data_IF_508333775953
#
_entry.id   IF_508333775953
#
_cell.length_a   1.000
_cell.length_b   1.000
_cell.length_c   1.000
_cell.angle_alpha   90.00
_cell.angle_beta   90.00
_cell.angle_gamma   90.00
#
_symmetry.space_group_name_H-M   'P 1'
#
loop_
_entity.id
_entity.type
_entity.pdbx_description
1 polymer ?
#
# COMPACT_ATOMS: atom_id res chain seq x y z
N UNK A 1 4.95 6.10 19.86
CA UNK A 1 5.11 5.85 18.75
C UNK A 1 6.55 5.79 18.13
N UNK A 2 6.31 5.14 17.06
CA UNK A 2 7.70 5.27 16.36
C UNK A 2 8.47 6.12 16.01
N UNK A 3 8.09 7.26 16.19
CA UNK A 3 8.56 8.40 15.66
C UNK A 3 9.12 8.77 17.06
N UNK A 4 8.65 9.02 18.20
CA UNK A 4 9.89 9.24 19.80
C UNK A 4 10.19 8.25 20.07
N UNK A 5 10.57 7.05 19.94
CA UNK A 5 11.53 5.82 19.74
C UNK A 5 12.45 5.88 18.79
N UNK A 6 12.17 6.90 17.65
CA UNK A 6 13.43 7.20 16.90
C UNK A 6 14.47 8.64 17.07
N UNK A 7 13.20 9.82 17.89
CA UNK A 7 13.79 10.76 18.01
C UNK A 7 14.38 10.92 19.20
N UNK A 8 14.59 9.48 20.19
CA UNK A 8 14.94 9.63 21.57
C UNK A 8 16.10 8.43 21.59
N UNK A 9 16.50 7.73 20.34
CA UNK A 9 17.50 7.54 20.07
C UNK A 9 19.14 7.70 18.94
N UNK A 10 19.23 9.31 19.87
CA UNK A 10 20.25 9.77 19.27
C UNK A 10 21.31 9.46 18.72
N UNK A 11 21.88 8.35 19.75
CA UNK A 11 23.27 7.57 19.71
C UNK A 11 22.90 6.40 18.40
N UNK A 12 24.36 6.48 17.47
CA UNK A 12 23.90 5.55 16.28
C UNK A 12 24.54 4.14 17.28
N UNK A 13 23.16 3.38 17.35
CA UNK A 13 23.16 1.68 18.08
C UNK A 13 23.77 0.82 16.95
N UNK A 14 24.65 1.45 16.08
CA UNK A 14 25.04 0.91 14.69
C UNK A 14 25.63 -1.06 15.20
N UNK A 15 24.85 -1.77 15.07
CA UNK A 15 25.17 -3.62 15.54
C UNK A 15 24.39 -3.57 16.86
N UNK A 16 24.24 -2.96 17.52
CA UNK A 16 23.26 -2.99 18.63
C UNK A 16 21.69 -3.10 18.47
N UNK A 17 21.40 -3.10 18.01
CA UNK A 17 19.60 -2.43 18.45
C UNK A 17 19.08 -3.55 16.74
N UNK A 18 18.25 -4.09 17.27
CA UNK A 18 16.95 -4.83 16.87
C UNK A 18 15.79 -4.21 16.43
N UNK A 19 15.44 -3.77 15.33
CA UNK A 19 13.83 -3.26 14.59
C UNK A 19 12.89 -4.05 14.05
N UNK A 20 12.24 -3.76 15.03
CA UNK A 20 10.77 -4.87 14.41
C UNK A 20 9.89 -3.89 14.02
N UNK A 21 9.21 -3.92 13.21
CA UNK A 21 8.09 -3.55 12.49
C UNK A 21 6.69 -4.06 12.83
N UNK A 22 5.62 -3.72 13.52
CA UNK A 22 4.29 -4.07 13.40
C UNK A 22 3.69 -3.48 12.82
N UNK A 23 2.95 -4.20 11.54
CA UNK A 23 2.23 -3.89 11.06
C UNK A 23 0.55 -4.16 11.03
N UNK A 24 -0.39 -3.90 10.32
CA UNK A 24 -1.88 -4.39 10.45
C UNK A 24 -1.47 -6.43 10.30
N UNK A 25 -2.65 -6.64 10.72
CA UNK A 25 -2.63 -8.12 10.57
C UNK A 25 -2.98 -8.48 9.66
N UNK A 26 -1.46 -9.47 8.88
CA UNK A 26 -1.49 -10.20 7.60
C UNK A 26 -2.36 -11.16 7.47
N UNK A 27 -2.65 -11.48 6.01
CA UNK A 27 -3.62 -12.59 5.49
C UNK A 27 -3.17 -13.78 6.60
N UNK A 28 -1.97 -13.99 6.35
CA UNK A 28 -1.40 -15.53 7.15
C UNK A 28 -1.64 -15.73 8.68
N UNK A 29 -1.01 -14.03 9.07
CA UNK A 29 -1.73 -14.06 10.82
C UNK A 29 -3.40 -14.42 10.90
N UNK A 30 -4.19 -13.94 10.23
CA UNK A 30 -5.10 -14.11 10.18
C UNK A 30 -5.91 -15.51 10.16
N UNK A 31 -5.42 -15.81 8.87
CA UNK A 31 -5.35 -17.68 8.31
C UNK A 31 -4.76 -18.61 9.26
N UNK A 32 -3.64 -17.70 10.35
CA UNK A 32 -3.55 -18.94 11.32
C UNK A 32 -4.16 -18.93 12.66
N UNK A 33 -5.11 -17.82 12.79
CA UNK A 33 -5.35 -17.96 13.70
C UNK A 33 -6.73 -18.24 13.34
N UNK A 34 -7.66 -18.05 12.50
CA UNK A 34 -9.44 -18.04 12.36
C UNK A 34 -9.37 -19.44 11.80
N UNK A 35 -8.43 -19.80 10.76
CA UNK A 35 -8.27 -20.90 9.69
C UNK A 35 -8.47 -20.63 8.12
N UNK A 36 -7.80 -20.63 7.48
CA UNK A 36 -8.02 -20.08 6.31
C UNK A 36 -8.69 -20.40 5.19
N UNK A 37 -9.97 -20.99 5.36
CA UNK A 37 -11.38 -20.84 4.31
C UNK A 37 -12.56 -19.70 5.45
N UNK A 38 -11.88 -19.69 6.58
CA UNK A 38 -12.57 -18.08 7.39
C UNK A 38 -12.17 -17.39 6.37
N UNK A 39 -11.15 -16.81 6.65
CA UNK A 39 -10.17 -15.57 5.89
C UNK A 39 -10.60 -15.62 4.45
N UNK A 40 -10.66 -16.57 3.34
CA UNK A 40 -11.18 -16.83 2.20
C UNK A 40 -12.66 -16.09 2.28
N UNK A 41 -13.30 -16.72 2.90
CA UNK A 41 -14.67 -15.87 3.45
C UNK A 41 -14.88 -14.26 3.86
N UNK A 42 -14.24 -13.74 4.28
CA UNK A 42 -14.09 -12.82 4.94
C UNK A 42 -13.01 -11.61 4.37
N UNK A 43 -12.31 -11.87 3.14
CA UNK A 43 -12.01 -11.21 2.03
C UNK A 43 -12.96 -10.11 1.58
N UNK A 44 -14.03 -10.12 1.18
CA UNK A 44 -15.12 -8.66 1.39
C UNK A 44 -14.61 -7.59 2.60
N UNK A 45 -15.08 -8.41 3.67
CA UNK A 45 -14.45 -7.58 4.57
C UNK A 45 -13.77 -6.72 4.78
N UNK A 46 -12.16 -7.96 4.35
CA UNK A 46 -11.17 -7.45 4.30
C UNK A 46 -10.85 -5.85 3.92
N UNK A 47 -11.38 -6.13 2.55
CA UNK A 47 -11.19 -5.09 1.78
C UNK A 47 -11.52 -3.69 1.92
N UNK A 48 -12.98 -3.71 2.71
CA UNK A 48 -13.63 -2.49 3.14
C UNK A 48 -13.17 -1.88 4.71
N UNK A 49 -12.77 -3.00 5.67
CA UNK A 49 -12.82 -2.46 6.87
C UNK A 49 -11.28 -2.82 7.25
N UNK A 50 -10.35 -3.46 6.31
CA UNK A 50 -8.60 -3.82 6.77
C UNK A 50 -8.80 -5.03 7.51
N UNK A 51 -7.70 -4.57 8.45
CA UNK A 51 -6.96 -6.07 9.15
C UNK A 51 -6.00 -5.16 10.28
N UNK A 52 -6.62 -4.49 10.91
CA UNK A 52 -5.73 -3.37 12.29
C UNK A 52 -6.56 -4.71 13.08
N UNK A 53 -5.83 -4.93 14.35
CA UNK A 53 -6.24 -6.09 15.35
C UNK A 53 -7.53 -5.06 16.40
N UNK A 54 -8.02 -4.02 16.30
CA UNK A 54 -8.84 -3.05 16.87
C UNK A 54 -9.82 -3.36 16.56
N UNK A 55 -9.78 -3.17 15.09
CA UNK A 55 -11.17 -3.06 13.86
C UNK A 55 -11.64 -4.74 14.24
N UNK A 56 -10.66 -5.89 13.84
CA UNK A 56 -11.02 -7.13 13.95
C UNK A 56 -11.57 -7.76 15.36
N UNK A 57 -11.18 -6.87 16.84
CA UNK A 57 -11.67 -7.71 17.56
C UNK A 57 -13.08 -7.00 18.47
N UNK A 58 -13.44 -5.79 17.63
CA UNK A 58 -14.62 -4.63 17.50
C UNK A 58 -15.92 -4.93 16.28
N UNK A 59 -15.96 -6.13 15.99
CA UNK A 59 -17.45 -6.64 14.73
C UNK A 59 -18.53 -5.81 15.35
N UNK A 60 -18.79 -5.37 13.99
CA UNK A 60 -20.15 -4.44 14.40
C UNK A 60 -19.79 -3.01 13.99
N UNK A 61 -18.83 -2.52 15.10
CA UNK A 61 -18.33 -1.24 15.47
C UNK A 61 -17.46 -0.80 14.70
N UNK A 62 -16.73 -1.39 13.44
CA UNK A 62 -15.52 -1.40 12.42
C UNK A 62 -15.53 0.06 12.29
N UNK A 63 -16.46 0.81 11.32
CA UNK A 63 -16.52 2.11 11.13
C UNK A 63 -16.02 3.48 12.29
N UNK A 64 -16.84 2.96 13.53
CA UNK A 64 -16.35 3.73 14.29
C UNK A 64 -15.23 3.66 14.82
N UNK A 65 -14.61 2.27 15.10
CA UNK A 65 -13.30 1.76 15.64
C UNK A 65 -11.87 2.47 14.59
N UNK A 66 -12.69 2.32 13.27
CA UNK A 66 -11.34 3.09 12.07
C UNK A 66 -11.55 4.42 12.02
N UNK A 67 -12.67 5.20 12.29
CA UNK A 67 -12.46 7.09 12.46
C UNK A 67 -11.51 6.91 13.65
N UNK A 68 -11.73 6.34 14.95
CA UNK A 68 -10.99 6.55 15.73
C UNK A 68 -9.30 6.60 15.76
N UNK A 69 -9.29 5.55 14.99
CA UNK A 69 -7.48 5.36 14.45
C UNK A 69 -7.30 6.32 13.38
N UNK A 70 -8.37 6.54 12.59
CA UNK A 70 -7.54 7.45 11.63
C UNK A 70 -7.41 9.02 11.98
N UNK A 71 -8.15 9.18 12.82
CA UNK A 71 -8.33 10.65 13.70
C UNK A 71 -6.84 10.85 14.80
N UNK A 72 -6.91 9.34 15.11
CA UNK A 72 -5.23 9.21 16.56
C UNK A 72 -4.44 9.44 15.23
N UNK A 73 -3.65 8.80 14.01
CA UNK A 73 -3.28 8.57 13.56
C UNK A 73 -3.16 10.39 12.87
N UNK A 74 -3.84 10.62 12.45
CA UNK A 74 -4.06 12.12 12.25
C UNK A 74 -3.50 13.66 13.24
N UNK A 75 -3.66 12.96 14.61
CA UNK A 75 -3.89 14.45 14.95
C UNK A 75 -3.00 13.96 16.00
N UNK A 76 -2.91 12.96 16.41
CA UNK A 76 -1.63 12.22 17.21
C UNK A 76 0.07 12.34 17.11
N UNK A 77 0.22 11.13 16.36
CA UNK A 77 1.91 10.77 15.79
C UNK A 77 1.89 11.73 14.77
N UNK A 78 1.17 12.47 13.85
CA UNK A 78 1.65 13.63 12.92
C UNK A 78 1.94 14.53 12.90
N UNK A 79 1.13 15.12 14.33
CA UNK A 79 1.01 16.35 14.45
C UNK A 79 1.85 16.95 15.58
N UNK A 80 2.58 15.92 16.40
CA UNK A 80 3.31 16.24 17.23
C UNK A 80 4.68 15.97 16.59
N UNK A 81 4.50 15.91 15.70
CA UNK A 81 6.05 16.35 14.41
C UNK A 81 5.87 17.64 14.35
N UNK A 82 6.84 18.17 15.32
CA UNK A 82 7.60 19.48 15.26
C UNK A 82 7.32 20.61 13.51
N UNK A 83 7.41 19.42 12.64
CA UNK A 83 7.64 20.51 11.68
C UNK A 83 6.76 20.34 10.66
N UNK A 84 5.52 19.69 11.08
CA UNK A 84 3.73 20.03 10.06
C UNK A 84 3.05 21.70 10.45
N UNK A 85 3.77 22.53 9.54
CA UNK A 85 3.36 23.77 9.55
C UNK A 85 1.60 24.11 9.25
N UNK A 86 1.30 22.87 8.46
CA UNK A 86 -0.08 23.17 8.21
C UNK A 86 -1.08 21.74 8.19
N UNK A 87 -1.09 21.30 9.47
CA UNK A 87 -1.87 19.79 9.85
C UNK A 87 -3.12 19.72 8.82
N UNK A 88 -3.95 20.73 8.31
CA UNK A 88 -5.06 20.71 7.45
C UNK A 88 -4.92 20.46 6.03
N UNK A 89 -3.59 20.39 5.88
CA UNK A 89 -2.90 19.97 4.13
C UNK A 89 -2.49 18.90 4.47
N UNK A 90 -2.20 18.18 5.47
CA UNK A 90 -1.54 16.76 5.17
C UNK A 90 -2.85 16.10 5.54
N UNK A 91 -3.80 16.21 5.99
CA UNK A 91 -5.75 15.39 6.71
C UNK A 91 -5.76 15.36 4.42
N UNK A 92 -5.70 16.97 4.09
CA UNK A 92 -5.88 17.10 2.07
C UNK A 92 -4.99 16.22 1.44
N UNK A 93 -3.97 15.77 2.36
CA UNK A 93 -2.96 15.33 0.89
C UNK A 93 -3.44 14.10 1.36
N UNK A 94 -3.82 13.35 2.39
CA UNK A 94 -3.86 11.49 2.72
C UNK A 94 -5.18 11.25 1.94
N UNK A 95 -6.27 12.33 2.13
CA UNK A 95 -8.07 11.87 1.15
C UNK A 95 -7.51 12.36 -0.42
N UNK A 96 -6.26 12.86 -0.83
CA UNK A 96 -6.45 12.89 -2.60
C UNK A 96 -5.63 11.59 -2.86
N UNK A 97 -4.83 11.42 -1.97
CA UNK A 97 -3.92 10.03 -1.84
C UNK A 97 -4.84 8.75 -1.93
N UNK A 98 -5.81 9.09 -1.12
CA UNK A 98 -6.90 8.11 -0.59
C UNK A 98 -7.65 7.95 -1.90
N UNK A 99 -7.77 8.64 -2.29
CA UNK A 99 -8.71 8.78 -3.43
C UNK A 99 -7.93 8.40 -5.18
N UNK A 100 -6.80 8.32 -4.94
CA UNK A 100 -5.84 8.77 -5.99
C UNK A 100 -4.59 7.02 -6.06
N UNK A 101 -5.88 6.29 -5.08
CA UNK A 101 -5.08 4.80 -4.82
C UNK A 101 -4.76 3.78 -6.15
N UNK A 102 -3.53 2.84 -6.28
CA UNK A 102 -3.21 2.22 -7.38
C UNK A 102 -3.19 3.17 -8.63
N UNK A 103 -3.39 4.36 -8.54
CA UNK A 103 -2.91 5.62 -9.94
C UNK A 103 -0.86 5.95 -9.22
N UNK A 104 -0.73 6.74 -10.74
CA UNK A 104 0.35 7.16 -10.18
C UNK A 104 0.35 8.18 -9.81
N UNK A 105 0.98 9.20 -9.12
CA UNK A 105 0.70 10.28 -8.00
C UNK A 105 1.68 11.39 -8.76
N UNK A 106 1.58 12.28 -9.29
CA UNK A 106 2.38 13.65 -9.17
C UNK A 106 2.35 14.84 -8.72
N UNK A 107 3.68 14.81 -7.47
CA UNK A 107 3.53 15.80 -6.48
C UNK A 107 2.96 17.21 -6.64
N UNK A 108 3.30 17.46 -7.91
CA UNK A 108 2.74 18.86 -8.91
C UNK A 108 1.25 19.06 -8.79
N UNK A 109 0.82 18.00 -8.94
CA UNK A 109 -0.72 18.23 -9.90
C UNK A 109 -1.79 18.40 -8.34
N UNK A 110 -0.87 17.44 -7.20
CA UNK A 110 -1.37 16.97 -5.96
C UNK A 110 -1.57 18.56 -5.41
N UNK A 111 -0.11 18.72 -5.15
CA UNK A 111 0.13 19.80 -4.60
C UNK A 111 -0.50 21.19 -4.72
N UNK A 112 -1.13 21.19 -6.35
CA UNK A 112 -2.10 22.58 -6.50
C UNK A 112 -3.10 22.31 -6.34
N UNK A 113 -3.56 21.10 -6.32
CA UNK A 113 -4.90 20.75 -5.75
C UNK A 113 -4.96 21.10 -4.56
N UNK A 114 -4.67 20.77 -3.37
CA UNK A 114 -4.18 21.23 -1.72
C UNK A 114 -3.43 22.58 -1.40
N UNK A 115 -2.80 23.03 -2.46
CA UNK A 115 -2.62 24.76 -2.34
C UNK A 115 -0.82 24.08 -1.22
N UNK A 116 0.25 23.27 -1.92
CA UNK A 116 1.01 23.01 -1.24
C UNK A 116 2.44 23.20 -2.73
N UNK A 117 3.67 23.25 -2.40
CA UNK A 117 4.19 22.85 -3.28
C UNK A 117 4.89 21.56 -3.53
N UNK A 118 5.51 21.13 -4.45
CA UNK A 118 5.80 19.52 -4.70
C UNK A 118 6.58 18.91 -3.94
N UNK A 119 7.80 20.17 -3.19
CA UNK A 119 8.59 19.47 -2.14
C UNK A 119 8.09 19.23 -0.79
N UNK A 120 7.11 19.93 -0.28
CA UNK A 120 5.92 20.23 0.72
C UNK A 120 5.54 18.44 0.75
N UNK A 121 4.60 18.47 -0.40
CA UNK A 121 4.20 17.19 -0.58
C UNK A 121 5.25 16.08 -0.53
N UNK A 122 5.94 16.23 -1.62
CA UNK A 122 7.46 15.07 -0.90
C UNK A 122 7.47 14.54 0.69
N UNK A 123 8.07 16.16 1.19
CA UNK A 123 8.08 15.72 3.03
C UNK A 123 6.98 15.23 3.69
N UNK A 124 5.95 15.75 3.67
CA UNK A 124 4.70 14.73 3.71
C UNK A 124 4.47 13.56 3.66
N UNK A 125 4.14 12.66 2.37
CA UNK A 125 4.24 11.42 1.68
C UNK A 125 5.92 10.90 2.78
N UNK A 126 6.81 11.35 2.72
CA UNK A 126 7.92 10.28 3.57
C UNK A 126 7.40 10.82 5.27
N UNK A 127 6.49 11.74 5.98
CA UNK A 127 6.39 11.67 7.23
C UNK A 127 5.47 9.89 7.29
N UNK A 128 4.55 9.92 5.94
CA UNK A 128 3.30 9.05 6.06
C UNK A 128 4.17 7.90 6.02
N UNK A 129 4.36 7.75 5.00
CA UNK A 129 5.45 6.22 4.93
C UNK A 129 6.69 6.41 6.18
N UNK A 130 7.06 6.64 7.12
CA UNK A 130 7.42 6.40 8.58
C UNK A 130 6.99 6.39 9.31
N UNK A 131 5.51 6.58 9.33
CA UNK A 131 4.28 6.29 10.44
C UNK A 131 4.05 5.10 9.71
N UNK A 132 4.00 4.29 8.93
CA UNK A 132 3.71 3.02 8.29
C UNK A 132 1.92 3.51 7.86
N UNK A 133 1.66 4.42 7.53
CA UNK A 133 -0.01 5.19 7.05
C UNK A 133 0.37 4.45 5.52
N UNK A 134 1.33 5.00 4.69
CA UNK A 134 1.47 4.69 3.19
C UNK A 134 2.93 3.95 2.48
N UNK A 135 2.81 3.99 1.82
CA UNK A 135 3.92 3.09 1.23
C UNK A 135 4.09 3.93 -0.41
N UNK A 136 5.18 3.75 -0.61
CA UNK A 136 5.95 3.87 -2.48
C UNK A 136 6.11 2.89 -3.04
N UNK A 137 5.35 2.80 -4.39
CA UNK A 137 6.16 1.68 -5.22
C UNK A 137 6.66 2.18 -6.58
N UNK A 138 7.82 2.19 -6.57
CA UNK A 138 8.68 2.91 -7.75
C UNK A 138 7.99 2.29 -9.08
N UNK A 139 8.71 2.77 -10.28
CA UNK A 139 7.73 2.17 -11.54
C UNK A 139 9.33 1.43 -12.19
N UNK A 140 9.24 0.98 -12.47
CA UNK A 140 10.88 -0.21 -12.99
C UNK A 140 11.12 0.30 -14.46
N UNK A 141 12.19 0.48 -14.36
CA UNK A 141 13.26 0.82 -15.52
C UNK A 141 14.63 0.38 -15.26
N UNK A 142 14.89 -0.19 -16.49
CA UNK A 142 16.60 -0.79 -16.35
C UNK A 142 17.57 0.37 -16.72
N UNK A 143 16.61 1.72 -16.53
CA UNK A 143 17.73 3.13 -16.83
C UNK A 143 17.80 3.26 -15.33
N UNK A 144 18.37 3.50 -14.92
CA UNK A 144 18.25 4.16 -13.22
C UNK A 144 17.64 5.96 -13.27
N UNK A 145 18.39 6.05 -14.28
CA UNK A 145 17.76 7.69 -14.26
C UNK A 145 16.32 8.24 -14.74
N UNK A 146 15.92 7.45 -15.30
CA UNK A 146 14.15 7.13 -15.92
C UNK A 146 13.66 7.07 -14.55
N UNK A 147 14.23 5.66 -13.97
CA UNK A 147 13.36 4.78 -12.90
C UNK A 147 13.57 5.92 -11.66
N UNK A 148 14.39 6.85 -11.40
CA UNK A 148 14.04 8.04 -10.32
C UNK A 148 13.35 8.80 -10.71
N UNK A 149 13.35 9.67 -12.38
CA UNK A 149 12.13 10.50 -12.07
C UNK A 149 10.69 9.87 -12.39
N UNK A 150 10.55 8.77 -12.81
CA UNK A 150 9.24 8.55 -13.10
C UNK A 150 8.38 8.71 -11.65
N UNK A 151 7.24 9.10 -12.52
CA UNK A 151 6.31 8.94 -11.38
C UNK A 151 5.70 7.66 -10.11
N UNK A 152 5.60 7.68 -8.71
CA UNK A 152 5.47 6.78 -8.23
C UNK A 152 3.61 6.19 -8.32
N UNK A 153 3.67 4.65 -7.50
CA UNK A 153 2.21 4.81 -6.81
C UNK A 153 2.29 4.55 -5.44
N UNK A 154 1.14 4.70 -4.94
CA UNK A 154 1.22 4.69 -3.06
C UNK A 154 -0.26 4.68 -2.90
N UNK A 155 0.68 3.37 -1.95
CA UNK A 155 -0.61 2.60 -1.18
C UNK A 155 -0.61 2.69 0.43
N UNK A 156 -1.95 2.14 0.68
CA UNK A 156 -2.13 2.51 2.21
C UNK A 156 -1.57 0.89 2.81
N UNK A 157 -1.27 0.73 3.57
CA UNK A 157 -0.87 -0.53 4.47
C UNK A 157 -1.79 -1.19 4.70
N UNK A 158 -3.10 0.08 4.97
CA UNK A 158 -4.63 -1.23 5.11
C UNK A 158 -5.76 -0.53 4.75
N UNK A 159 -6.18 -1.15 4.15
CA UNK A 159 -7.52 -0.69 3.13
C UNK A 159 -8.96 0.25 4.34
N UNK A 160 -8.88 -0.35 5.61
CA UNK A 160 -9.98 0.10 6.22
C UNK A 160 -9.69 1.89 6.55
N UNK A 161 -7.97 1.95 6.80
CA UNK A 161 -7.38 3.20 6.95
C UNK A 161 -7.78 4.44 5.84
N UNK A 162 -7.55 3.78 4.52
CA UNK A 162 -7.64 4.55 3.74
C UNK A 162 -9.36 4.36 3.48
N UNK A 163 -10.36 3.71 3.96
CA UNK A 163 -11.69 3.67 3.32
C UNK A 163 -12.30 4.98 4.39
N UNK A 164 -11.48 4.87 5.49
CA UNK A 164 -12.10 6.00 6.81
C UNK A 164 -11.61 7.49 6.34
N UNK A 165 -10.68 7.61 6.16
CA UNK A 165 -10.05 8.93 5.26
C UNK A 165 -11.00 9.72 4.12
N UNK A 166 -11.42 8.97 3.79
CA UNK A 166 -12.84 9.43 2.30
C UNK A 166 -14.07 8.83 3.02
N UNK A 167 -14.54 8.43 4.05
CA UNK A 167 -15.57 7.62 4.63
C UNK A 167 -16.60 6.95 3.85
N UNK A 168 -15.87 5.99 3.47
CA UNK A 168 -16.55 5.38 1.64
C UNK A 168 -16.38 3.46 2.78
N UNK A 169 -17.45 3.34 3.33
CA UNK A 169 -17.93 1.97 4.36
C UNK A 169 -18.40 1.08 2.97
N UNK A 170 -18.92 1.28 1.79
CA UNK A 170 -20.18 0.64 1.08
C UNK A 170 -19.55 -0.72 0.77
N UNK A 171 -20.65 -1.73 1.10
CA UNK A 171 -20.58 -3.12 0.72
C UNK A 171 -19.76 -3.26 -0.97
N UNK A 172 -19.17 -4.61 -1.29
CA UNK A 172 -18.17 -4.16 -2.50
C UNK A 172 -18.63 -4.44 -3.71
N UNK A 173 -20.55 -4.52 -3.59
CA UNK A 173 -21.05 -4.36 -4.73
C UNK A 173 -21.79 -3.37 -5.34
N UNK A 174 -21.64 -2.68 -4.39
CA UNK A 174 -21.92 -1.15 -5.15
C UNK A 174 -20.47 0.00 -5.43
N UNK A 175 -19.81 -0.95 -5.23
CA UNK A 175 -18.47 -0.13 -5.23
C UNK A 175 -17.65 0.17 -7.02
N UNK A 176 -17.44 2.04 -6.96
CA UNK A 176 -16.80 1.45 -8.64
C UNK A 176 -15.01 1.16 -8.56
N UNK A 177 -14.46 1.73 -6.87
CA UNK A 177 -13.44 1.48 -6.88
C UNK A 177 -12.35 -0.01 -6.33
N UNK A 178 -13.50 -0.85 -6.47
CA UNK A 178 -12.99 -2.31 -6.06
C UNK A 178 -11.60 -3.20 -6.85
N UNK A 179 -11.45 -2.59 -8.01
CA UNK A 179 -10.05 -3.13 -8.30
C UNK A 179 -8.80 -2.38 -7.82
N UNK A 180 -9.35 -1.11 -7.45
CA UNK A 180 -7.79 -0.26 -6.75
C UNK A 180 -8.01 -0.63 -5.34
N UNK A 181 -9.11 -1.01 -4.84
CA UNK A 181 -9.37 -1.75 -2.98
C UNK A 181 -8.37 -2.98 -3.40
N UNK A 182 -8.46 -4.08 -4.73
CA UNK A 182 -7.73 -5.24 -4.77
C UNK A 182 -6.25 -4.44 -4.54
N UNK A 183 -5.96 -4.37 -5.71
CA UNK A 183 -4.70 -3.95 -5.96
C UNK A 183 -3.97 -3.50 -4.77
N UNK A 184 -4.18 -2.56 -3.93
CA UNK A 184 -4.27 -1.79 -2.52
C UNK A 184 -3.96 -3.51 -1.43
N UNK A 185 -4.77 -4.21 -1.66
CA UNK A 185 -4.72 -5.18 -0.50
C UNK A 185 -3.40 -5.91 -0.88
N UNK A 186 -3.46 -6.41 -2.12
CA UNK A 186 -2.24 -7.34 -2.65
C UNK A 186 -1.35 -6.83 -2.42
N UNK A 187 -0.87 -5.72 -2.87
CA UNK A 187 0.64 -4.81 -2.56
C UNK A 187 0.84 -4.69 -1.49
N UNK A 188 0.38 -4.40 -0.18
CA UNK A 188 0.31 -4.63 0.68
C UNK A 188 0.44 -5.67 1.73
N UNK A 189 -0.20 -6.42 1.48
CA UNK A 189 0.18 -8.18 1.98
C UNK A 189 1.23 -8.80 1.67
N UNK A 190 2.02 -8.62 -0.05
CA UNK A 190 2.92 -9.01 -0.24
C UNK A 190 4.40 -8.04 0.37
N UNK A 191 3.79 -6.57 0.76
CA UNK A 191 5.06 -5.82 1.41
C UNK A 191 5.21 -6.42 2.29
N UNK A 192 4.31 -6.32 3.45
CA UNK A 192 3.90 -6.88 4.84
C UNK A 192 4.76 -8.36 5.15
N UNK A 193 4.49 -9.45 4.44
CA UNK A 193 4.81 -10.69 3.91
C UNK A 193 6.59 -10.59 3.62
N UNK A 194 7.36 -9.68 2.13
CA UNK A 194 8.19 -9.59 1.95
C UNK A 194 9.14 -9.10 3.07
N UNK A 195 8.37 -8.58 3.80
CA UNK A 195 9.38 -7.58 5.13
C UNK A 195 9.56 -8.38 6.19
N UNK A 196 8.65 -9.33 6.45
CA UNK A 196 8.73 -10.51 7.78
C UNK A 196 9.34 -12.08 7.34
N UNK A 197 9.63 -11.78 6.10
CA UNK A 197 9.93 -12.98 4.85
C UNK A 197 11.82 -12.80 5.14
N UNK A 198 11.94 -11.28 5.21
CA UNK A 198 13.41 -10.88 5.37
C UNK A 198 13.60 -11.20 3.56
N UNK A 199 12.77 -10.68 2.58
CA UNK A 199 13.22 -10.98 1.01
C UNK A 199 13.79 -9.94 0.50
N UNK A 200 15.24 -10.19 0.19
CA UNK A 200 16.21 -9.15 0.26
C UNK A 200 16.01 -8.79 -1.58
N UNK A 201 14.61 -8.93 -2.20
CA UNK A 201 14.53 -8.22 -3.53
C UNK A 201 13.94 -7.09 -3.77
N UNK A 202 13.72 -5.91 -4.91
CA UNK A 202 13.11 -4.93 -4.97
C UNK A 202 11.50 -5.22 -5.49
N UNK A 203 10.88 -3.94 -5.43
CA UNK A 203 9.11 -4.08 -5.81
C UNK A 203 9.00 -2.94 -6.74
N UNK A 204 8.43 -3.06 -7.27
CA UNK A 204 8.21 -2.49 -8.46
C UNK A 204 6.80 -2.19 -9.21
N UNK A 205 6.33 -1.22 -10.08
CA UNK A 205 5.37 -1.49 -10.66
C UNK A 205 5.74 -1.42 -12.16
N UNK A 206 5.41 -1.70 -13.51
CA UNK A 206 5.91 -1.18 -14.48
C UNK A 206 4.91 -0.69 -15.73
N UNK A 207 5.15 0.31 -16.52
CA UNK A 207 3.94 1.22 -17.24
C UNK A 207 5.05 1.78 -18.75
N UNK A 208 4.23 1.56 -19.47
CA UNK A 208 5.02 2.61 -20.95
C UNK A 208 4.04 3.58 -20.85
N UNK A 209 4.53 4.68 -21.81
CA UNK A 209 4.15 5.58 -22.56
C UNK A 209 2.52 5.34 -22.90
N UNK A 210 2.30 4.42 -23.36
CA UNK A 210 0.95 3.92 -24.29
C UNK A 210 0.10 3.49 -23.26
N UNK A 211 0.50 3.73 -22.07
CA UNK A 211 -0.40 2.99 -20.78
C UNK A 211 -0.47 1.61 -20.79
N UNK A 212 0.25 0.61 -21.62
CA UNK A 212 0.28 -0.44 -21.03
C UNK A 212 1.22 -0.77 -19.76
N UNK A 213 0.76 -1.73 -18.41
CA UNK A 213 1.13 -1.50 -17.51
C UNK A 213 0.91 -3.13 -17.42
N UNK A 214 2.12 -3.52 -16.06
CA UNK A 214 2.09 -4.34 -14.73
C UNK A 214 1.60 -4.38 -13.64
N UNK A 215 0.94 -4.34 -12.88
CA UNK A 215 0.64 -3.76 -11.61
C UNK A 215 1.56 -4.00 -10.50
N UNK A 216 1.95 -5.53 -10.46
CA UNK A 216 3.35 -5.54 -9.43
C UNK A 216 4.27 -6.16 -10.19
N UNK A 217 5.57 -6.02 -10.03
CA UNK A 217 6.85 -6.62 -10.10
C UNK A 217 7.35 -6.90 -8.68
N UNK A 218 7.88 -8.09 -8.96
CA UNK A 218 9.69 -8.44 -7.75
C UNK A 218 11.26 -8.90 -8.78
N UNK A 219 12.13 -8.11 -8.14
CA UNK A 219 13.48 -8.51 -8.76
C UNK A 219 14.04 -8.84 -7.58
N UNK A 220 14.65 -10.43 -7.64
CA UNK A 220 15.61 -10.69 -6.85
C UNK A 220 16.70 -11.58 -7.73
N UNK A 221 17.33 -11.89 -7.55
CA UNK A 221 18.55 -12.71 -7.71
C UNK A 221 18.84 -12.75 -9.23
N UNK A 222 18.88 -11.77 -9.99
CA UNK A 222 18.73 -11.59 -11.13
C UNK A 222 17.50 -11.95 -12.08
N UNK A 223 16.59 -12.57 -11.03
CA UNK A 223 15.26 -13.13 -11.87
C UNK A 223 14.16 -11.52 -11.74
N UNK A 224 12.82 -11.93 -12.71
CA UNK A 224 11.98 -10.95 -12.72
C UNK A 224 10.56 -11.40 -12.50
N UNK A 225 9.74 -11.32 -11.61
CA UNK A 225 8.38 -12.19 -11.27
C UNK A 225 7.40 -10.74 -11.46
N UNK A 226 6.30 -11.05 -13.04
CA UNK A 226 5.51 -10.04 -12.79
C UNK A 226 3.93 -10.52 -12.23
N UNK A 227 3.08 -9.68 -11.97
CA UNK A 227 1.84 -9.61 -11.30
C UNK A 227 1.12 -8.80 -11.76
N UNK A 228 -0.45 -9.50 -12.30
CA UNK A 228 -1.37 -8.80 -13.08
C UNK A 228 -2.30 -8.76 -12.09
N UNK A 229 -3.42 -8.45 -11.29
CA UNK A 229 -4.11 -7.61 -10.45
C UNK A 229 -5.81 -8.05 -10.92
N UNK A 230 -6.56 -8.82 -10.96
CA UNK A 230 -7.85 -8.61 -11.36
C UNK A 230 -9.16 -9.37 -10.32
N UNK A 231 -9.99 -8.20 -9.71
CA UNK A 231 -11.26 -8.88 -8.90
C UNK A 231 -11.59 -10.17 -9.41
N UNK A 232 -11.75 -10.06 -10.78
CA UNK A 232 -13.10 -11.14 -11.32
C UNK A 232 -12.01 -12.10 -11.80
N UNK A 233 -12.49 -13.76 -11.34
CA UNK A 233 -11.73 -14.64 -11.75
C UNK A 233 -11.97 -15.07 -13.26
N UNK A 234 -12.86 -14.61 -14.11
CA UNK A 234 -13.33 -14.48 -15.20
C UNK A 234 -12.73 -13.79 -15.73
N UNK A 235 -12.18 -12.04 -15.54
CA UNK A 235 -11.49 -11.85 -16.26
C UNK A 235 -10.51 -11.76 -17.70
N UNK A 236 -11.23 -11.78 -18.75
CA UNK A 236 -10.50 -11.60 -19.97
C UNK A 236 -8.97 -11.20 -19.62
N UNK A 237 -7.68 -11.06 -19.72
CA UNK A 237 -6.78 -10.29 -19.29
C UNK A 237 -5.75 -10.96 -20.65
N UNK A 238 -5.34 -10.18 -21.12
CA UNK A 238 -4.05 -10.75 -21.74
C UNK A 238 -2.23 -10.06 -20.87
N UNK A 239 -1.56 -10.17 -20.32
CA UNK A 239 -0.66 -9.94 -19.83
C UNK A 239 0.10 -9.55 -20.88
N UNK A 240 0.22 -8.26 -20.57
CA UNK A 240 1.47 -7.27 -21.96
C UNK A 240 2.33 -7.72 -22.86
N UNK A 241 2.41 -8.18 -24.11
CA UNK A 241 3.54 -8.38 -25.27
C UNK A 241 4.56 -7.87 -24.96
N UNK A 242 4.12 -6.27 -24.62
CA UNK A 242 5.09 -5.52 -25.00
C UNK A 242 6.18 -5.82 -23.47
N UNK A 243 5.42 -5.89 -22.39
CA UNK A 243 6.44 -6.15 -20.98
C UNK A 243 7.45 -8.00 -22.03
N UNK A 244 6.38 -8.60 -22.15
CA UNK A 244 6.79 -9.83 -22.31
C UNK A 244 8.06 -10.05 -23.57
N UNK A 245 7.69 -9.33 -24.45
CA UNK A 245 8.77 -9.09 -25.49
C UNK A 245 10.35 -8.51 -24.86
N UNK A 246 9.93 -7.63 -23.85
CA UNK A 246 11.05 -6.67 -23.23
C UNK A 246 11.92 -7.54 -21.80
N UNK A 247 10.94 -7.93 -21.73
CA UNK A 247 11.60 -9.57 -20.18
C UNK A 247 11.59 -11.09 -20.77
N UNK A 248 12.05 -11.36 -21.75
CA UNK A 248 11.15 -12.72 -21.81
C UNK A 248 11.66 -13.99 -21.37
N UNK A 249 12.37 -13.68 -20.01
CA UNK A 249 12.83 -14.51 -19.22
C UNK A 249 12.17 -14.10 -18.15
N UNK A 250 11.08 -13.23 -17.48
CA UNK A 250 10.15 -12.93 -16.77
C UNK A 250 9.30 -14.27 -16.61
N UNK A 251 8.95 -14.60 -15.46
CA UNK A 251 7.76 -15.19 -14.67
C UNK A 251 6.83 -14.17 -14.48
N UNK A 252 5.35 -15.39 -15.14
CA UNK A 252 4.38 -13.41 -15.12
C UNK A 252 2.89 -14.79 -14.58
N UNK A 253 2.45 -14.09 -13.71
CA UNK A 253 0.93 -14.49 -12.84
C UNK A 253 0.33 -13.83 -12.79
N UNK A 254 -1.60 -13.91 -13.35
CA UNK A 254 -2.45 -13.69 -12.75
C UNK A 254 -3.10 -13.76 -11.77
N UNK A 255 -3.07 -12.74 -10.67
CA UNK A 255 -4.10 -12.95 -9.49
C UNK A 255 -5.18 -12.59 -9.48
N UNK A 256 -6.02 -12.89 -9.05
CA UNK A 256 -7.48 -13.36 -8.74
C UNK A 256 -8.06 -13.85 -7.58
N UNK A 257 -9.52 -13.28 -7.07
CA UNK A 257 -10.09 -13.70 -5.76
C UNK A 257 -10.00 -14.73 -5.43
N UNK A 258 -9.85 -15.82 -6.99
CA UNK A 258 -9.93 -17.13 -6.67
C UNK A 258 -8.79 -17.95 -6.63
N UNK A 259 -7.39 -17.28 -6.56
CA UNK A 259 -6.18 -17.71 -6.26
C UNK A 259 -4.86 -17.09 -5.61
N UNK A 260 -5.20 -15.83 -5.17
CA UNK A 260 -4.41 -14.79 -4.42
C UNK A 260 -3.96 -15.47 -2.69
N UNK A 261 -4.58 -16.41 -2.34
CA UNK A 261 -3.91 -17.25 -0.98
C UNK A 261 -1.93 -17.81 -1.94
N UNK A 262 -2.00 -18.25 -2.69
CA UNK A 262 -0.66 -18.39 -3.17
C UNK A 262 0.24 -17.66 -3.30
N UNK A 263 -0.15 -16.25 -3.81
CA UNK A 263 0.76 -15.07 -3.95
C UNK A 263 0.64 -14.64 -2.23
N UNK A 264 0.02 -14.84 -1.22
CA UNK A 264 0.13 -14.13 -0.24
C UNK A 264 0.78 -15.24 0.63
N UNK A 265 0.85 -16.39 0.60
CA UNK A 265 1.61 -17.75 1.49
C UNK A 265 2.81 -17.16 0.53
#
# INVERSE_FOLDING_TARGET
SAFELQNKTQEPLTGRKFEFHLFPLTYRELANHSQELMEQRLLNHRLVFGSYPEVINNQGNEIEVLKLLADSFLYRDLLMLENIKKPEKLVKLLQALAYQIGQEVSYNEVGNTIGLDSKTVETYIQLLEKSFVVFRLPSFSRNLRNELKALKKIYFYDNGIRNALIASFQLLEGRQDIGALWENYLVSERRKKNFYQRFYGNSYFWRTKEKQEIDYLEEADGGLKAYEFKWKEKAKHRISKTFRNAYPNSEMALIHSGNYDSFLH
#
